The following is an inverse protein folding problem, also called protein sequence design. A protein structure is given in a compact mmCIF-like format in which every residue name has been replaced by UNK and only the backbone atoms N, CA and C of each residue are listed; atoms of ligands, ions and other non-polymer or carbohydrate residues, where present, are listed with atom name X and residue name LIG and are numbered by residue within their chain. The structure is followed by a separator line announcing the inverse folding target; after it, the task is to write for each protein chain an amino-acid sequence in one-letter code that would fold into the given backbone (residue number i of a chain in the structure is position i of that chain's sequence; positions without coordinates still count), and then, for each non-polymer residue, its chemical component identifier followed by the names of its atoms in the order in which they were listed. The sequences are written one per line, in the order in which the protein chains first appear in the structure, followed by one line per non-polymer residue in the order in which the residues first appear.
data_IF_178612425681
#
_entry.id   IF_178612425681
#
_cell.length_a   1.000
_cell.length_b   1.000
_cell.length_c   1.000
_cell.angle_alpha   90.00
_cell.angle_beta   90.00
_cell.angle_gamma   90.00
#
_symmetry.space_group_name_H-M   'P 1'
#
loop_
_entity.id
_entity.type
_entity.pdbx_description
1 polymer ?
#
# COMPACT_ATOMS: atom_id res chain seq x y z
N UNK A 1 -2.69 9.93 -1.86
CA UNK A 1 -2.50 9.61 -0.24
C UNK A 1 -1.18 10.68 -0.21
N UNK A 2 -0.68 10.62 1.41
CA UNK A 2 0.56 11.10 1.47
C UNK A 2 1.88 10.58 0.71
N UNK A 3 2.59 11.35 0.35
CA UNK A 3 4.45 10.85 0.07
C UNK A 3 4.52 10.02 0.97
N UNK A 4 4.30 9.93 2.25
CA UNK A 4 5.43 9.50 3.13
C UNK A 4 4.97 7.90 3.20
N UNK A 5 3.56 7.71 3.04
CA UNK A 5 3.19 6.70 2.96
C UNK A 5 2.10 6.74 4.12
N UNK A 6 1.56 5.65 4.61
CA UNK A 6 0.22 5.98 5.78
C UNK A 6 1.32 6.16 7.03
N UNK A 7 1.08 7.05 8.18
CA UNK A 7 1.25 7.10 9.28
C UNK A 7 1.18 5.21 10.33
N UNK A 8 2.25 5.30 11.13
CA UNK A 8 2.47 4.14 11.53
C UNK A 8 1.22 3.51 12.60
N UNK A 9 0.66 4.53 12.75
CA UNK A 9 -0.59 4.45 13.78
C UNK A 9 -1.74 4.06 13.18
N UNK A 10 -2.15 4.20 11.55
CA UNK A 10 -3.14 3.60 10.78
C UNK A 10 -2.26 1.99 10.48
N UNK A 11 -1.33 1.89 10.26
CA UNK A 11 -1.10 0.88 9.65
C UNK A 11 -1.21 -0.25 10.84
N UNK A 12 -0.84 0.10 12.37
CA UNK A 12 -0.90 -0.75 13.57
C UNK A 12 -2.68 -0.41 13.26
N UNK A 13 -3.90 -0.11 13.51
CA UNK A 13 -5.31 0.22 13.33
C UNK A 13 -5.66 -1.02 12.18
N UNK A 14 -5.06 -0.88 11.00
CA UNK A 14 -5.55 -1.92 10.18
C UNK A 14 -5.66 -3.22 10.54
N UNK A 15 -4.24 -3.76 11.17
CA UNK A 15 -3.32 -4.69 11.71
C UNK A 15 -4.35 -5.24 12.43
N UNK A 16 -4.66 -4.11 13.80
CA UNK A 16 -5.73 -4.87 14.91
C UNK A 16 -6.86 -5.16 14.14
N UNK A 17 -7.55 -3.74 13.04
CA UNK A 17 -9.05 -4.50 12.92
C UNK A 17 -8.89 -5.54 11.92
N UNK A 18 -7.88 -5.96 11.54
CA UNK A 18 -7.84 -7.51 10.20
C UNK A 18 -9.10 -7.62 9.52
N UNK A 19 -8.99 -5.79 8.64
CA UNK A 19 -10.03 -6.43 7.57
C UNK A 19 -9.87 -7.35 6.34
N UNK A 20 -11.01 -7.70 5.77
CA UNK A 20 -10.54 -8.86 4.80
C UNK A 20 -9.91 -8.15 3.82
N UNK A 21 -9.88 -6.90 3.31
CA UNK A 21 -9.11 -6.65 2.55
C UNK A 21 -9.01 -4.87 2.31
N UNK A 22 -7.32 -4.86 2.03
CA UNK A 22 -7.37 -3.29 2.18
C UNK A 22 -6.85 -3.28 0.80
N UNK A 23 -7.14 -2.14 0.34
CA UNK A 23 -6.67 -0.75 -1.10
C UNK A 23 -6.00 -0.34 -0.84
N UNK A 24 -4.77 -0.47 -1.12
CA UNK A 24 -3.60 0.77 -1.14
C UNK A 24 -3.33 1.60 -2.31
N UNK A 25 -3.71 2.80 -2.25
CA UNK A 25 -3.48 3.53 -3.38
C UNK A 25 -1.60 4.45 -3.42
N UNK A 26 -0.46 4.16 -3.48
CA UNK A 26 0.22 4.99 -3.58
C UNK A 26 0.85 5.94 -4.85
N UNK A 27 1.70 7.23 -4.38
CA UNK A 27 2.45 7.34 -5.59
C UNK A 27 4.09 7.39 -5.48
N UNK A 28 4.35 6.30 -4.46
CA UNK A 28 5.40 6.08 -4.42
C UNK A 28 6.01 4.85 -4.09
N UNK A 29 6.40 3.87 -4.92
CA UNK A 29 6.62 2.89 -5.06
C UNK A 29 7.39 1.94 -3.41
N UNK A 30 8.58 2.52 -3.56
CA UNK A 30 9.06 2.65 -2.00
C UNK A 30 8.63 2.56 -0.92
N UNK A 31 7.50 3.76 -0.57
CA UNK A 31 6.27 3.61 0.77
C UNK A 31 5.38 2.49 0.49
N UNK A 32 5.00 2.09 -0.24
CA UNK A 32 4.27 0.94 -0.51
C UNK A 32 4.82 -0.20 -0.19
N UNK A 33 5.72 -0.60 -0.55
CA UNK A 33 7.01 -1.50 -0.44
C UNK A 33 7.29 -2.03 1.15
N UNK A 34 7.51 -0.52 1.48
CA UNK A 34 8.06 -0.41 3.46
C UNK A 34 6.36 -0.76 4.24
N UNK A 35 5.22 -0.22 3.74
CA UNK A 35 3.68 -0.08 4.41
C UNK A 35 3.24 -1.58 4.08
N UNK A 36 3.29 -2.38 2.92
CA UNK A 36 3.11 -3.34 2.73
C UNK A 36 3.79 -4.42 4.04
N UNK A 37 5.05 -4.20 3.69
CA UNK A 37 6.07 -4.72 4.81
C UNK A 37 5.68 -5.41 6.26
N UNK A 38 5.23 -3.54 6.38
CA UNK A 38 4.93 -3.22 7.55
C UNK A 38 3.44 -3.92 8.13
N UNK A 39 2.77 -4.33 7.49
CA UNK A 39 1.70 -5.15 7.06
C UNK A 39 1.76 -6.08 7.62
N UNK A 40 2.89 -6.91 7.30
CA UNK A 40 3.03 -8.01 8.07
C UNK A 40 2.68 -8.96 6.89
N UNK A 41 2.97 -10.45 8.06
CA UNK A 41 2.38 -11.28 7.90
C UNK A 41 0.51 -11.67 7.99
N UNK A 42 -0.03 -10.92 8.37
CA UNK A 42 -1.43 -10.52 8.53
C UNK A 42 -2.25 -10.23 7.38
N UNK A 43 -1.94 -9.68 6.43
CA UNK A 43 -1.85 -9.48 4.54
C UNK A 43 -1.07 -10.04 3.77
N UNK A 44 -1.42 -10.66 2.65
CA UNK A 44 -1.25 -10.85 1.53
C UNK A 44 -1.46 -10.08 0.22
N UNK A 45 -0.12 -9.80 -0.54
CA UNK A 45 -0.88 -9.19 -1.91
C UNK A 45 -0.93 -9.48 -2.46
N UNK A 46 -2.69 -9.70 -3.11
CA UNK A 46 -3.43 -10.67 -3.71
C UNK A 46 -3.58 -9.78 -5.20
N UNK A 47 -3.51 -8.72 -5.49
CA UNK A 47 -2.98 -7.76 -6.62
C UNK A 47 -2.22 -6.43 -6.70
N UNK A 48 -1.53 -6.52 -7.45
CA UNK A 48 -0.74 -5.15 -7.59
C UNK A 48 -0.55 -4.62 -9.10
N UNK A 49 -1.13 -3.26 -9.36
CA UNK A 49 -1.04 -2.64 -10.01
C UNK A 49 -0.52 -1.38 -10.60
N UNK A 50 0.70 -1.32 -11.42
CA UNK A 50 1.63 -0.06 -11.39
C UNK A 50 0.89 0.65 -12.61
N UNK A 51 0.76 2.19 -12.61
CA UNK A 51 0.40 3.20 -13.01
C UNK A 51 1.26 3.95 -13.73
N UNK A 52 1.97 3.83 -14.63
CA UNK A 52 2.98 5.40 -15.31
C UNK A 52 2.00 6.35 -15.66
N UNK A 53 1.01 7.10 -14.70
CA UNK A 53 0.13 8.19 -15.38
C UNK A 53 0.70 9.37 -15.89
N UNK A 54 2.04 9.57 -15.80
CA UNK A 54 2.47 10.88 -16.46
C UNK A 54 4.26 10.42 -16.53
N UNK A 55 4.67 9.92 -17.83
CA UNK A 55 5.71 9.61 -18.39
C UNK A 55 7.05 10.51 -18.01
N UNK A 56 6.18 11.81 -18.03
CA UNK A 56 7.24 12.89 -18.05
C UNK A 56 8.07 13.27 -16.19
N UNK A 57 7.28 12.93 -15.44
CA UNK A 57 7.09 13.39 -14.33
C UNK A 57 8.08 12.11 -13.04
N UNK A 58 8.59 11.41 -13.55
CA UNK A 58 8.92 9.54 -12.49
C UNK A 58 8.02 9.65 -11.61
N UNK A 59 6.57 9.96 -11.69
CA UNK A 59 5.64 9.65 -10.72
C UNK A 59 5.09 8.16 -11.41
N UNK A 60 4.69 7.10 -10.58
CA UNK A 60 3.97 6.04 -10.49
C UNK A 60 3.07 6.20 -9.40
N UNK A 61 1.96 5.74 -10.32
CA UNK A 61 1.21 5.39 -9.20
C UNK A 61 0.81 3.84 -9.15
N UNK A 62 0.94 3.55 -8.14
CA UNK A 62 0.56 1.81 -7.38
C UNK A 62 -0.50 1.50 -6.66
N UNK A 63 -1.37 0.73 -7.14
CA UNK A 63 -2.54 0.39 -6.03
C UNK A 63 -2.32 -1.36 -6.00
N UNK A 64 -2.04 -1.61 -4.61
CA UNK A 64 -1.83 -2.47 -4.13
C UNK A 64 -3.42 -3.50 -3.62
N UNK A 65 -3.83 -4.41 -3.93
CA UNK A 65 -4.76 -5.09 -3.49
C UNK A 65 -4.28 -6.43 -2.11
N UNK A 66 -4.53 -6.19 -0.99
CA UNK A 66 -3.77 -6.65 -0.06
C UNK A 66 -5.19 -7.82 0.71
N UNK A 67 -5.64 -8.89 0.69
CA UNK A 67 -6.25 -9.59 1.32
C UNK A 67 -5.86 -10.32 2.84
N UNK A 68 -6.71 -10.33 3.79
CA UNK A 68 -6.52 -10.78 5.09
C UNK A 68 -6.21 -12.48 5.14
N UNK A 69 -4.42 -13.07 5.87
CA UNK A 69 -4.46 -14.35 5.81
C UNK A 69 -5.07 -15.02 6.37
#
# INVERSE_FOLDING_TARGET
PPRGGCHRLVLDAIREARPRRVVYVSCEASTLARDVARLGAAFRVARLVVLDALPQTHHIEAIAVLDSV
#
